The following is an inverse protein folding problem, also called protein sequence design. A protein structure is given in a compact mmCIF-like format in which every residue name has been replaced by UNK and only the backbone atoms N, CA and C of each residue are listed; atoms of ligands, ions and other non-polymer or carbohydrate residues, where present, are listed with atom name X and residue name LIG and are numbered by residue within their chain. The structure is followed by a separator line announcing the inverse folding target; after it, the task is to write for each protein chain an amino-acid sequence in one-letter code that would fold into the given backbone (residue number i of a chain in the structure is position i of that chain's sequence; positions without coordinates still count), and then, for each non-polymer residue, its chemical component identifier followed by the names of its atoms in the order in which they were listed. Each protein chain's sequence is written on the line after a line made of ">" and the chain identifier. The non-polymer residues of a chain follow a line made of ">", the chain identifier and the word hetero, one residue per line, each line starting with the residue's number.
data_IF_206870606772
#
_entry.id   IF_206870606772
#
_cell.length_a   1.000
_cell.length_b   1.000
_cell.length_c   1.000
_cell.angle_alpha   90.00
_cell.angle_beta   90.00
_cell.angle_gamma   90.00
#
_symmetry.space_group_name_H-M   'P 1'
#
loop_
_entity.id
_entity.type
_entity.pdbx_description
1 polymer ?
#
# COMPACT_ATOMS: atom_id res chain seq x y z
N UNK A 1 -31.16 -9.81 -2.43
CA UNK A 1 -31.57 -11.05 -2.22
C UNK A 1 -32.56 -11.20 -1.89
N UNK A 2 -34.05 -12.09 -1.60
CA UNK A 2 -35.44 -12.35 -1.03
C UNK A 2 -34.84 -13.52 0.16
N UNK A 3 -35.75 -13.34 1.05
CA UNK A 3 -35.20 -14.08 2.36
C UNK A 3 -35.46 -15.41 2.19
N UNK A 4 -36.67 -15.58 1.69
CA UNK A 4 -37.39 -16.90 1.22
C UNK A 4 -36.34 -18.11 0.56
N UNK A 5 -35.57 -17.51 -0.51
CA UNK A 5 -34.97 -18.33 -1.19
C UNK A 5 -33.81 -19.14 -0.31
N UNK A 6 -33.00 -17.64 0.58
CA UNK A 6 -31.81 -18.18 1.73
C UNK A 6 -32.33 -19.55 2.05
N UNK A 7 -33.78 -19.36 2.92
CA UNK A 7 -34.30 -20.33 3.57
C UNK A 7 -34.75 -21.70 2.81
N UNK A 8 -34.90 -21.74 1.99
CA UNK A 8 -34.79 -22.64 0.77
C UNK A 8 -33.56 -23.96 0.22
N UNK A 9 -32.68 -22.59 0.23
CA UNK A 9 -31.20 -23.43 0.13
C UNK A 9 -31.38 -23.55 1.16
N UNK A 10 -30.77 -23.62 2.32
CA UNK A 10 -30.13 -23.65 3.66
C UNK A 10 -30.91 -25.25 3.94
N UNK A 11 -32.36 -25.12 3.82
CA UNK A 11 -32.93 -26.56 4.48
C UNK A 11 -32.44 -27.41 3.16
N UNK A 12 -31.40 -27.05 2.04
CA UNK A 12 -30.84 -28.13 0.91
C UNK A 12 -29.57 -28.71 1.57
N UNK A 13 -28.86 -27.86 1.82
CA UNK A 13 -27.51 -28.07 1.92
C UNK A 13 -27.60 -28.07 3.59
N UNK A 14 -27.58 -27.34 4.67
CA UNK A 14 -27.91 -27.70 5.89
C UNK A 14 -26.60 -26.75 6.44
N UNK A 15 -25.80 -26.18 5.45
CA UNK A 15 -24.64 -25.03 6.04
C UNK A 15 -24.46 -24.62 4.93
N UNK A 16 -24.40 -23.14 5.62
CA UNK A 16 -24.34 -21.56 4.50
C UNK A 16 -23.08 -21.89 3.89
N UNK A 17 -22.16 -22.60 4.59
CA UNK A 17 -20.12 -22.44 3.41
C UNK A 17 -20.66 -23.07 2.67
N UNK A 18 -21.58 -24.21 2.26
CA UNK A 18 -21.36 -25.37 0.79
C UNK A 18 -22.04 -24.03 -0.19
N UNK A 19 -22.45 -23.30 0.47
CA UNK A 19 -23.81 -22.28 -0.94
C UNK A 19 -22.28 -21.73 -1.91
N UNK A 20 -20.96 -21.18 -1.43
CA UNK A 20 -20.13 -20.77 -2.34
C UNK A 20 -19.03 -21.94 -2.90
N UNK A 21 -19.63 -23.18 -3.27
CA UNK A 21 -19.21 -24.00 -3.98
C UNK A 21 -20.07 -24.64 -4.82
N UNK A 22 -21.18 -23.66 -5.09
CA UNK A 22 -22.39 -24.04 -6.33
C UNK A 22 -22.45 -23.28 -7.64
N UNK A 23 -21.63 -23.71 -8.76
CA UNK A 23 -21.72 -23.05 -10.06
C UNK A 23 -22.75 -22.23 -10.47
N UNK A 24 -23.86 -22.97 -9.56
CA UNK A 24 -25.28 -21.89 -10.15
C UNK A 24 -25.28 -20.89 -9.00
N UNK A 25 -24.81 -20.88 -7.83
CA UNK A 25 -24.55 -19.63 -7.20
C UNK A 25 -23.70 -18.55 -8.22
N UNK A 26 -22.43 -18.96 -8.44
CA UNK A 26 -21.74 -18.30 -8.86
C UNK A 26 -22.24 -17.62 -10.11
N UNK A 27 -22.98 -18.10 -10.95
CA UNK A 27 -23.58 -17.66 -12.21
C UNK A 27 -25.02 -16.47 -11.74
N UNK A 28 -25.58 -16.47 -10.73
CA UNK A 28 -26.25 -15.61 -10.17
C UNK A 28 -25.70 -14.60 -9.58
N UNK A 29 -24.50 -14.66 -8.75
CA UNK A 29 -23.79 -13.59 -8.22
C UNK A 29 -23.21 -12.32 -9.73
N UNK A 30 -22.18 -12.95 -10.30
CA UNK A 30 -21.84 -12.59 -11.56
C UNK A 30 -23.04 -12.03 -12.83
N UNK A 31 -24.27 -12.32 -12.10
CA UNK A 31 -25.41 -11.26 -13.11
C UNK A 31 -26.18 -10.09 -12.01
N UNK A 32 -25.65 -10.57 -10.83
CA UNK A 32 -26.02 -9.13 -9.63
C UNK A 32 -24.61 -7.81 -10.55
N UNK A 33 -24.78 -6.58 -10.25
CA UNK A 33 -24.12 -5.75 -11.08
C UNK A 33 -23.13 -5.18 -9.83
N UNK A 34 -22.38 -6.23 -9.85
CA UNK A 34 -21.01 -6.42 -9.52
C UNK A 34 -20.80 -5.17 -8.17
N UNK A 35 -21.92 -4.80 -7.87
CA UNK A 35 -21.47 -3.69 -6.23
C UNK A 35 -20.75 -4.91 -5.08
N UNK A 36 -19.75 -5.44 -4.62
CA UNK A 36 -19.57 -5.56 -3.53
C UNK A 36 -19.71 -4.65 -2.50
N UNK A 37 -21.11 -4.73 -1.80
CA UNK A 37 -20.95 -3.54 -0.93
C UNK A 37 -19.47 -4.15 -0.12
N UNK A 38 -18.92 -2.65 -0.07
CA UNK A 38 -17.22 -2.57 0.76
C UNK A 38 -18.38 -2.47 2.63
N UNK A 39 -17.76 -3.35 3.25
CA UNK A 39 -18.15 -3.08 4.58
C UNK A 39 -18.54 -1.71 5.34
N UNK A 40 -19.53 -1.64 6.07
CA UNK A 40 -20.03 -0.54 6.58
C UNK A 40 -18.60 0.36 6.39
N UNK A 41 -17.92 0.33 7.74
CA UNK A 41 -16.54 1.51 7.58
C UNK A 41 -15.78 1.87 5.96
N UNK A 42 -16.27 1.33 4.99
CA UNK A 42 -15.54 1.44 3.37
C UNK A 42 -16.67 2.25 2.86
N UNK A 43 -17.93 2.13 2.98
CA UNK A 43 -19.14 2.89 2.49
C UNK A 43 -19.17 4.30 2.25
N UNK A 44 -18.07 5.28 3.02
CA UNK A 44 -18.00 6.70 2.83
C UNK A 44 -16.44 6.43 1.57
N UNK A 45 -15.58 5.53 1.54
CA UNK A 45 -14.74 5.55 -0.10
C UNK A 45 -15.39 5.17 -0.69
N UNK A 46 -16.16 4.40 -0.43
CA UNK A 46 -16.46 3.65 -2.32
C UNK A 46 -18.01 4.40 -2.63
N UNK A 47 -18.15 6.00 -2.08
CA UNK A 47 -19.02 7.09 -2.29
C UNK A 47 -18.41 7.52 -2.68
N UNK A 48 -17.35 7.90 -2.02
CA UNK A 48 -16.13 9.46 -2.81
C UNK A 48 -15.52 8.28 -4.13
N UNK A 49 -15.05 7.50 -4.72
CA UNK A 49 -14.40 7.04 -5.52
C UNK A 49 -16.00 7.25 -6.91
N UNK A 50 -16.90 6.72 -6.21
CA UNK A 50 -18.57 6.83 -7.62
C UNK A 50 -18.60 8.11 -7.53
N UNK A 51 -18.57 9.40 -6.64
CA UNK A 51 -18.06 10.49 -7.20
C UNK A 51 -17.29 11.03 -7.87
N UNK A 52 -15.77 10.72 -8.62
CA UNK A 52 -15.01 10.84 -9.12
C UNK A 52 -15.36 10.67 -10.52
N UNK A 53 -15.04 11.59 -11.16
CA UNK A 53 -15.00 12.01 -12.40
C UNK A 53 -14.49 11.15 -13.21
N UNK A 54 -14.41 10.33 -14.54
CA UNK A 54 -13.64 9.19 -14.99
C UNK A 54 -12.07 9.99 -15.57
N UNK A 55 -12.05 11.47 -15.49
CA UNK A 55 -10.60 11.89 -15.80
C UNK A 55 -10.28 11.29 -13.97
N UNK A 56 -10.25 11.37 -13.33
CA UNK A 56 -9.96 11.62 -11.41
C UNK A 56 -9.75 10.36 -11.64
N UNK A 57 -10.83 9.35 -11.82
CA UNK A 57 -10.25 8.04 -11.61
C UNK A 57 -9.55 7.39 -12.40
N UNK A 58 -9.11 7.43 -13.59
CA UNK A 58 -7.87 7.84 -14.90
C UNK A 58 -6.42 8.18 -13.87
N UNK A 59 -6.56 9.02 -12.80
CA UNK A 59 -5.61 9.83 -12.20
C UNK A 59 -4.94 9.13 -10.86
N UNK A 60 -6.01 8.77 -10.32
CA UNK A 60 -5.95 7.67 -8.96
C UNK A 60 -5.74 6.23 -9.30
N UNK A 61 -5.90 5.57 -10.33
CA UNK A 61 -5.65 4.43 -10.73
C UNK A 61 -3.85 4.74 -11.05
N UNK A 62 -3.73 5.53 -12.26
CA UNK A 62 -2.15 6.42 -12.51
C UNK A 62 -1.19 6.12 -11.27
N UNK A 63 -1.85 6.91 -10.30
CA UNK A 63 -0.87 7.09 -9.11
C UNK A 63 -1.13 6.02 -8.02
N UNK A 64 -2.49 4.77 -7.74
CA UNK A 64 -1.93 3.54 -7.05
C UNK A 64 -1.15 2.74 -7.80
N UNK A 65 -1.23 3.07 -9.49
CA UNK A 65 0.15 2.12 -10.09
C UNK A 65 1.65 3.00 -9.98
N UNK A 66 1.60 4.09 -9.83
CA UNK A 66 3.09 4.29 -10.12
C UNK A 66 3.28 4.31 -8.07
N UNK A 67 2.82 4.12 -7.03
CA UNK A 67 2.79 3.89 -5.62
C UNK A 67 3.06 2.27 -5.81
N UNK A 68 2.62 1.18 -6.42
CA UNK A 68 2.92 -0.09 -6.54
C UNK A 68 4.53 -0.18 -7.16
N UNK A 69 4.94 0.17 -7.63
CA UNK A 69 6.08 0.28 -8.41
C UNK A 69 7.47 0.74 -6.83
N UNK A 70 7.21 2.08 -6.78
CA UNK A 70 8.24 2.86 -5.93
C UNK A 70 7.84 2.45 -4.40
N UNK A 71 6.61 1.64 -3.92
CA UNK A 71 6.66 1.39 -2.42
C UNK A 71 7.51 -0.04 -2.32
N UNK A 72 7.67 -0.68 -3.17
CA UNK A 72 8.59 -1.90 -3.16
C UNK A 72 10.30 -1.35 -3.00
N UNK A 73 10.59 -0.75 -3.82
CA UNK A 73 11.95 0.05 -4.21
C UNK A 73 12.13 0.64 -2.69
N UNK A 74 11.68 1.74 -2.41
CA UNK A 74 11.70 2.45 -1.33
C UNK A 74 12.09 1.82 0.04
N UNK A 75 10.75 0.49 0.15
CA UNK A 75 11.42 -0.40 0.91
C UNK A 75 12.29 -1.01 1.58
N UNK A 76 13.02 -2.00 0.16
CA UNK A 76 14.20 -1.99 0.00
C UNK A 76 15.22 -1.17 0.07
N UNK A 77 14.84 0.01 -0.64
CA UNK A 77 16.10 1.09 -0.02
C UNK A 77 16.57 1.85 1.76
N UNK A 78 14.83 1.53 2.45
CA UNK A 78 15.01 2.18 3.50
C UNK A 78 15.59 0.93 4.32
N UNK A 79 15.10 -0.34 3.82
CA UNK A 79 15.93 -1.76 4.60
C UNK A 79 17.72 -1.80 4.65
N UNK A 80 18.15 -0.94 3.44
CA UNK A 80 19.98 -0.88 3.51
C UNK A 80 20.37 0.55 4.47
N UNK A 81 19.31 0.73 4.82
CA UNK A 81 19.99 1.86 6.30
C UNK A 81 19.97 1.34 7.38
N UNK A 82 19.90 -0.40 7.32
CA UNK A 82 20.02 -1.17 8.91
C UNK A 82 19.19 -0.47 10.03
N UNK A 83 18.15 0.68 9.81
CA UNK A 83 17.65 1.48 11.24
C UNK A 83 16.83 0.55 12.10
N UNK A 84 16.70 -1.23 11.81
CA UNK A 84 16.16 -1.53 12.76
C UNK A 84 14.93 -1.45 13.42
N UNK A 85 14.17 -1.15 14.90
CA UNK A 85 13.28 -0.82 14.80
C UNK A 85 12.92 0.33 14.74
N UNK A 86 13.21 1.66 14.31
CA UNK A 86 12.82 3.07 13.65
C UNK A 86 13.07 2.47 12.43
N UNK A 87 12.55 1.49 11.69
CA UNK A 87 12.27 1.14 10.35
C UNK A 87 11.01 2.03 9.92
N UNK A 88 9.87 0.76 10.63
CA UNK A 88 8.71 1.54 10.31
C UNK A 88 8.25 3.05 10.09
N UNK A 89 8.72 4.10 11.46
CA UNK A 89 8.61 5.25 11.75
C UNK A 89 8.97 5.44 10.25
N UNK A 90 10.15 5.58 10.09
CA UNK A 90 10.88 6.13 9.16
C UNK A 90 10.35 6.09 7.63
N UNK A 91 10.27 4.67 7.36
CA UNK A 91 9.48 4.04 6.05
C UNK A 91 8.16 4.96 5.88
N UNK A 92 7.23 4.94 7.25
CA UNK A 92 6.43 6.05 7.18
C UNK A 92 6.71 6.88 6.47
N UNK A 93 7.41 7.89 7.38
CA UNK A 93 7.75 9.27 7.33
C UNK A 93 8.31 9.54 5.60
N UNK A 94 8.92 8.50 5.03
CA UNK A 94 9.28 8.59 3.85
C UNK A 94 8.17 8.31 2.95
N UNK A 95 7.07 7.39 2.77
CA UNK A 95 6.16 7.23 2.06
C UNK A 95 4.82 8.96 2.24
N UNK A 96 5.56 9.20 3.22
CA UNK A 96 4.39 10.65 3.17
C UNK A 96 5.37 11.54 2.49
N UNK A 97 6.22 11.71 2.74
CA UNK A 97 6.87 12.90 1.74
C UNK A 97 7.37 12.52 0.35
N UNK A 98 7.24 10.91 -0.09
CA UNK A 98 7.24 10.71 -1.57
C UNK A 98 5.81 11.47 -2.08
N UNK A 99 5.11 11.06 -1.30
CA UNK A 99 3.40 11.54 -1.34
C UNK A 99 3.36 13.04 -1.79
N UNK A 100 3.39 13.32 -0.81
CA UNK A 100 2.95 15.04 -0.74
C UNK A 100 4.08 15.35 -2.23
N UNK A 101 5.45 15.28 -2.73
CA UNK A 101 6.47 15.42 -3.89
C UNK A 101 5.56 14.93 -5.15
N UNK A 102 4.88 13.89 -5.17
CA UNK A 102 4.35 13.49 -6.40
C UNK A 102 2.84 13.48 -6.27
N UNK A 103 2.35 14.68 -5.49
CA UNK A 103 1.01 15.47 -5.63
C UNK A 103 0.93 16.19 -6.90
N UNK A 104 2.21 17.22 -7.26
CA UNK A 104 2.13 17.61 -8.33
C UNK A 104 3.69 17.61 -8.72
N UNK A 105 3.69 16.80 -9.46
CA UNK A 105 5.05 16.22 -10.50
C UNK A 105 5.45 17.54 -11.94
N UNK A 106 6.66 17.33 -11.81
CA UNK A 106 7.13 18.48 -12.62
C UNK A 106 7.19 18.18 -13.95
N UNK A 107 7.08 18.53 -15.25
CA UNK A 107 6.97 18.11 -16.53
C UNK A 107 7.70 16.57 -16.85
N UNK A 108 9.26 16.99 -16.56
CA UNK A 108 10.43 15.88 -16.60
C UNK A 108 9.84 14.63 -15.63
N UNK A 109 9.12 14.59 -14.36
CA UNK A 109 8.82 13.97 -13.42
C UNK A 109 7.40 13.25 -14.19
N UNK A 110 6.67 13.84 -15.07
CA UNK A 110 5.52 13.21 -15.49
C UNK A 110 5.81 12.56 -16.75
N UNK A 111 6.79 12.40 -17.57
CA UNK A 111 7.45 11.87 -18.56
C UNK A 111 8.15 10.71 -17.89
N UNK A 112 9.05 10.68 -17.01
CA UNK A 112 9.45 9.78 -16.56
C UNK A 112 8.45 8.67 -15.83
N UNK A 113 7.33 9.03 -14.92
CA UNK A 113 6.16 8.69 -14.04
C UNK A 113 5.45 7.63 -15.70
N UNK A 114 5.27 8.36 -16.31
CA UNK A 114 4.84 7.68 -17.76
C UNK A 114 5.10 6.45 -18.33
N UNK A 115 6.53 6.50 -18.38
CA UNK A 115 7.41 5.86 -18.93
C UNK A 115 7.77 4.79 -17.90
N UNK A 116 7.83 4.76 -16.86
CA UNK A 116 8.11 3.91 -15.89
C UNK A 116 6.55 2.91 -15.65
N UNK A 117 5.54 3.52 -15.78
CA UNK A 117 4.05 2.72 -15.47
C UNK A 117 4.27 2.06 -16.57
N UNK A 118 4.38 2.51 -17.98
CA UNK A 118 4.39 2.02 -19.58
C UNK A 118 5.53 0.26 -19.19
N UNK A 119 6.76 0.88 -18.69
CA UNK A 119 7.85 -0.64 -18.75
C UNK A 119 7.29 -0.88 -17.83
N UNK A 120 6.82 -1.02 -16.40
CA UNK A 120 6.08 -1.67 -15.59
C UNK A 120 4.90 -3.00 -16.31
N UNK A 121 3.69 -2.65 -16.95
CA UNK A 121 2.59 -3.09 -17.76
C UNK A 121 3.16 -4.25 -18.43
N UNK A 122 4.48 -3.85 -19.46
CA UNK A 122 5.27 -5.41 -20.09
C UNK A 122 5.59 -6.53 -19.48
N UNK A 123 4.99 -6.41 -18.10
CA UNK A 123 5.14 -7.97 -17.34
C UNK A 123 6.17 -8.31 -17.33
N UNK A 124 7.85 -7.79 -17.77
CA UNK A 124 9.28 -8.36 -18.22
C UNK A 124 9.45 -8.51 -16.72
N UNK A 125 10.54 -9.75 -16.46
CA UNK A 125 11.28 -9.91 -15.90
C UNK A 125 12.19 -8.60 -15.03
N UNK A 126 12.38 -8.28 -13.64
CA UNK A 126 12.84 -7.58 -13.03
C UNK A 126 14.17 -6.77 -13.50
N UNK A 127 15.17 -7.98 -14.19
CA UNK A 127 16.70 -8.18 -14.47
C UNK A 127 16.45 -7.11 -15.74
N UNK A 128 15.11 -7.15 -16.29
CA UNK A 128 15.10 -6.78 -17.72
C UNK A 128 14.39 -5.10 -17.95
N UNK A 129 14.35 -4.61 -16.27
CA UNK A 129 13.18 -3.22 -16.42
C UNK A 129 14.48 -2.17 -16.43
N UNK A 130 15.02 -1.57 -17.50
CA UNK A 130 15.86 -0.62 -16.97
C UNK A 130 15.18 0.79 -16.69
N UNK A 131 14.74 1.18 -16.72
CA UNK A 131 13.88 2.37 -15.80
C UNK A 131 13.67 1.78 -14.09
N UNK A 132 13.73 0.79 -13.33
CA UNK A 132 13.51 -0.20 -12.26
C UNK A 132 14.54 0.44 -11.87
N UNK A 133 16.19 0.59 -12.41
CA UNK A 133 17.29 0.70 -11.72
C UNK A 133 17.41 2.04 -11.49
N UNK A 134 16.96 3.30 -12.13
CA UNK A 134 16.35 4.52 -11.80
C UNK A 134 15.62 5.06 -10.14
N UNK A 135 14.91 4.10 -10.23
CA UNK A 135 13.73 4.75 -8.95
C UNK A 135 14.61 4.95 -8.10
N UNK A 136 15.77 4.18 -7.40
CA UNK A 136 16.26 4.78 -6.02
C UNK A 136 17.04 5.85 -6.08
N UNK A 137 17.63 6.50 -7.95
CA UNK A 137 18.02 7.66 -7.55
C UNK A 137 17.14 8.68 -7.67
N UNK A 138 15.90 8.34 -8.76
CA UNK A 138 14.63 9.03 -8.46
C UNK A 138 14.08 9.82 -7.25
N UNK A 139 14.11 8.84 -6.32
CA UNK A 139 13.42 8.54 -5.03
C UNK A 139 14.49 9.64 -3.77
N UNK A 140 15.65 9.55 -4.25
CA UNK A 140 16.48 10.21 -3.70
C UNK A 140 16.56 11.80 -4.15
N UNK A 141 16.13 11.86 -5.59
CA UNK A 141 16.14 13.50 -6.00
C UNK A 141 15.21 13.63 -5.72
N UNK A 142 13.74 13.13 -5.43
CA UNK A 142 12.67 13.66 -4.53
C UNK A 142 12.46 14.47 -3.73
N UNK A 143 13.33 13.50 -3.03
CA UNK A 143 13.78 13.84 -1.29
C UNK A 143 14.76 15.16 -1.27
N UNK A 144 13.66 16.16 -0.36
CA UNK A 144 14.35 17.76 -0.36
C UNK A 144 15.43 17.48 1.04
N UNK A 145 16.26 18.43 1.28
CA UNK A 145 17.52 18.27 2.08
C UNK A 145 16.29 18.17 3.96
N UNK A 146 15.14 18.86 3.30
CA UNK A 146 14.55 19.05 4.87
C UNK A 146 13.90 17.77 5.02
N UNK A 147 13.76 17.07 3.83
CA UNK A 147 12.43 15.57 4.27
C UNK A 147 13.98 14.73 4.54
N UNK A 148 14.91 14.43 4.18
CA UNK A 148 16.25 13.70 4.35
C UNK A 148 16.88 13.81 5.45
N UNK A 149 16.47 15.31 6.25
CA UNK A 149 17.18 15.86 7.85
C UNK A 149 15.68 14.88 8.36
N UNK A 150 14.38 14.95 8.67
CA UNK A 150 13.50 14.89 8.57
C UNK A 150 13.62 13.31 9.15
N UNK A 151 13.92 12.80 8.19
CA UNK A 151 14.02 11.70 8.24
C UNK A 151 15.39 10.74 8.63
N UNK A 152 16.53 11.44 8.74
CA UNK A 152 17.45 10.58 9.97
C UNK A 152 16.78 11.44 11.35
N UNK A 153 16.29 12.50 11.81
CA UNK A 153 15.95 12.84 13.26
C UNK A 153 15.05 11.86 14.02
N UNK A 154 14.14 11.12 12.79
CA UNK A 154 13.43 10.16 13.01
C UNK A 154 13.92 8.78 13.77
N UNK A 155 15.18 8.75 12.67
CA UNK A 155 15.75 7.44 12.66
C UNK A 155 16.27 7.59 14.08
N UNK A 156 17.34 8.78 13.84
CA UNK A 156 17.87 9.21 15.33
C UNK A 156 16.80 9.00 16.69
N UNK A 157 15.99 9.34 16.80
CA UNK A 157 15.22 9.19 18.19
C UNK A 157 14.66 7.83 18.20
N UNK A 158 14.23 7.15 16.63
CA UNK A 158 13.89 5.93 17.19
C UNK A 158 15.21 4.89 18.11
N UNK A 159 16.39 4.94 17.17
CA UNK A 159 17.69 4.11 17.70
C UNK A 159 17.36 4.41 19.53
N UNK A 160 17.42 5.86 19.78
CA UNK A 160 18.04 6.41 20.58
C UNK A 160 16.96 5.67 21.75
N UNK A 161 15.64 5.67 21.80
CA UNK A 161 13.93 5.06 22.46
C UNK A 161 15.01 3.56 22.64
N UNK A 162 14.65 2.69 21.72
CA UNK A 162 15.09 1.28 21.29
C UNK A 162 16.33 1.40 22.34
N UNK A 163 17.22 1.79 22.67
CA UNK A 163 18.35 1.21 23.77
C UNK A 163 17.77 1.75 24.97
N UNK A 164 17.39 3.09 25.31
CA UNK A 164 16.63 3.66 26.59
C UNK A 164 15.79 1.77 26.94
N UNK A 165 14.86 1.98 26.36
CA UNK A 165 13.84 0.50 26.26
C UNK A 165 14.87 -0.76 26.84
N UNK A 166 15.40 -1.59 25.79
CA UNK A 166 16.45 -2.00 26.68
C UNK A 166 17.13 -2.13 27.91
N UNK A 167 17.66 -0.90 27.99
CA UNK A 167 18.47 -0.83 29.43
C UNK A 167 17.49 -0.70 30.28
N UNK A 168 16.26 -0.38 30.20
CA UNK A 168 15.12 -0.24 31.33
C UNK A 168 14.21 -1.54 31.30
N UNK A 169 14.52 -2.37 30.62
CA UNK A 169 14.00 -3.99 30.38
C UNK A 169 15.46 -4.93 31.37
N UNK A 170 16.52 -4.68 31.07
CA UNK A 170 17.83 -5.54 31.67
C UNK A 170 17.74 -5.10 32.78
N UNK A 171 17.62 -3.30 33.44
CA UNK A 171 17.20 -3.36 35.00
C UNK A 171 16.41 -3.19 35.51
N UNK A 172 15.09 -3.94 34.92
CA UNK A 172 14.35 -4.43 35.74
C UNK A 172 14.38 -6.16 35.72
N UNK A 173 15.23 -7.05 35.39
CA UNK A 173 15.39 -8.32 35.54
C UNK A 173 15.96 -8.35 36.95
N UNK A 174 15.66 -8.56 38.37
CA UNK A 174 16.34 -8.95 38.95
C UNK A 174 16.73 -10.23 39.34
N UNK A 175 17.89 -10.88 39.26
CA UNK A 175 18.24 -12.21 39.26
C UNK A 175 17.42 -12.90 40.56
N UNK A 176 16.50 -13.90 40.28
CA UNK A 176 16.25 -14.27 40.96
C UNK A 176 17.38 -15.65 41.15
N UNK A 177 17.86 -15.50 42.49
CA UNK A 177 18.42 -16.54 42.91
C UNK A 177 18.32 -17.61 43.61
#
# INVERSE_FOLDING_TARGET
>A
MDDKRLAEQLAKTGKLMDLTYDDDWWADVEHDDGRVEAGEMAKPYVAYLDSLTPEQHRSLRQQMRLFSILYPELKTWIQSWELGRSFDAVYLQARKCICKRLQKPTPEQTDWITTLIAEDDQNRPRSERPLRAQVIPMLSALLTQEDRQALADIAAQGMAQGVLQMVQVESASPIAV
#
